data_IF_081947675284
#
_entry.id   IF_081947675284
#
_cell.length_a   1.000
_cell.length_b   1.000
_cell.length_c   1.000
_cell.angle_alpha   90.00
_cell.angle_beta   90.00
_cell.angle_gamma   90.00
#
_symmetry.space_group_name_H-M   'P 1'
#
loop_
_entity.id
_entity.type
_entity.pdbx_description
1 polymer ?
#
# COMPACT_ATOMS: atom_id res chain seq x y z
N UNK A 1 -8.62 0.65 2.27
CA UNK A 1 -8.31 1.87 1.46
C UNK A 1 -8.82 2.20 0.13
N UNK A 2 -9.40 3.25 0.37
CA UNK A 2 -10.43 3.86 -1.12
C UNK A 2 -11.87 2.52 -1.12
N UNK A 3 -12.07 1.74 -0.15
CA UNK A 3 -13.36 0.36 -0.34
C UNK A 3 -14.61 0.98 -0.56
N UNK A 4 -14.70 2.03 -0.12
CA UNK A 4 -16.39 2.59 -0.34
C UNK A 4 -16.69 3.19 -1.94
N UNK A 5 -15.24 4.02 -2.03
CA UNK A 5 -15.27 4.66 -3.64
C UNK A 5 -14.82 3.82 -4.59
N UNK A 6 -14.27 2.69 -4.44
CA UNK A 6 -14.37 1.57 -5.48
C UNK A 6 -15.22 0.53 -5.81
N UNK A 7 -15.63 -0.05 -4.54
CA UNK A 7 -17.47 -0.59 -4.42
C UNK A 7 -18.31 -0.01 -5.42
N UNK A 8 -18.58 1.77 -5.17
CA UNK A 8 -19.16 2.13 -5.61
C UNK A 8 -19.00 2.51 -6.98
N UNK A 9 -17.90 2.68 -7.56
CA UNK A 9 -17.26 2.93 -9.39
C UNK A 9 -17.34 1.70 -9.44
N UNK A 10 -16.92 0.57 -9.04
CA UNK A 10 -17.53 -0.92 -9.82
C UNK A 10 -18.51 -1.31 -10.01
N UNK A 11 -19.76 -1.03 -9.35
CA UNK A 11 -21.08 -1.14 -9.25
C UNK A 11 -21.35 0.00 -10.56
N UNK A 12 -21.21 1.08 -10.86
CA UNK A 12 -21.59 1.82 -12.06
C UNK A 12 -21.25 1.57 -13.17
N UNK A 13 -19.76 0.67 -12.83
CA UNK A 13 -19.44 0.39 -14.31
C UNK A 13 -19.66 -1.07 -14.83
N UNK A 14 -20.02 -1.98 -13.77
CA UNK A 14 -20.51 -3.26 -14.34
C UNK A 14 -22.15 -3.24 -14.41
N UNK A 15 -22.96 -1.99 -14.11
CA UNK A 15 -24.07 -1.69 -14.67
C UNK A 15 -23.83 -1.25 -16.31
N UNK A 16 -22.76 -0.54 -16.42
CA UNK A 16 -22.88 -0.13 -17.90
C UNK A 16 -21.82 -1.17 -19.35
N UNK A 17 -21.21 -1.59 -18.08
CA UNK A 17 -20.96 -3.10 -19.11
C UNK A 17 -21.86 -4.52 -19.54
N UNK A 18 -22.45 -3.84 -18.87
CA UNK A 18 -23.76 -5.11 -19.10
C UNK A 18 -24.96 -4.53 -20.37
N UNK A 19 -24.62 -2.82 -20.63
CA UNK A 19 -25.28 -2.43 -21.45
C UNK A 19 -24.78 -2.86 -23.23
N UNK A 20 -25.47 -3.42 -24.24
CA UNK A 20 -24.70 -3.91 -25.30
C UNK A 20 -24.22 -2.48 -26.25
N UNK A 21 -25.09 -1.75 -26.13
CA UNK A 21 -24.39 -0.24 -26.43
C UNK A 21 -24.72 1.00 -25.10
N UNK A 22 -23.40 2.20 -25.40
CA UNK A 22 -23.18 3.16 -24.67
C UNK A 22 -24.06 4.30 -25.06
N UNK A 23 -25.72 4.92 -24.37
CA UNK A 23 -26.03 6.09 -24.88
C UNK A 23 -25.80 7.29 -24.27
N UNK A 24 -25.78 8.31 -24.40
CA UNK A 24 -25.85 9.70 -24.18
C UNK A 24 -26.19 9.60 -22.97
N UNK A 25 -27.67 9.03 -22.73
CA UNK A 25 -28.28 8.63 -21.23
C UNK A 25 -27.61 8.00 -20.27
N UNK A 26 -27.10 6.97 -21.10
CA UNK A 26 -25.90 5.38 -19.93
C UNK A 26 -25.09 6.27 -19.75
N UNK A 27 -24.42 7.60 -20.44
CA UNK A 27 -23.23 8.05 -19.81
C UNK A 27 -23.35 9.17 -19.28
N UNK A 28 -24.03 9.82 -18.88
CA UNK A 28 -24.66 11.06 -17.87
C UNK A 28 -25.23 10.19 -16.74
N UNK A 29 -25.75 9.10 -16.58
CA UNK A 29 -26.58 8.41 -15.41
C UNK A 29 -24.92 7.64 -14.98
N UNK A 30 -23.61 7.18 -15.61
CA UNK A 30 -22.92 6.85 -15.24
C UNK A 30 -21.78 8.05 -14.49
N UNK A 31 -21.45 9.16 -14.90
CA UNK A 31 -21.47 10.42 -14.71
C UNK A 31 -21.49 11.01 -13.60
N UNK A 32 -23.26 10.57 -13.44
CA UNK A 32 -23.69 11.21 -12.15
C UNK A 32 -23.59 10.23 -11.04
N UNK A 33 -23.21 9.07 -11.24
CA UNK A 33 -22.84 8.17 -10.14
C UNK A 33 -21.22 8.00 -9.77
N UNK A 34 -20.66 8.35 -11.00
CA UNK A 34 -18.99 8.61 -10.20
C UNK A 34 -18.63 9.86 -9.68
N UNK A 35 -19.69 11.08 -9.68
CA UNK A 35 -19.70 12.26 -9.60
C UNK A 35 -20.41 12.40 -7.85
N UNK A 36 -21.20 11.36 -7.63
CA UNK A 36 -21.27 10.65 -6.52
C UNK A 36 -20.47 10.10 -5.28
N UNK A 37 -19.87 9.61 -6.32
CA UNK A 37 -19.14 8.01 -5.35
C UNK A 37 -17.74 9.37 -4.90
N UNK A 38 -17.33 10.10 -5.90
CA UNK A 38 -16.28 10.99 -5.35
C UNK A 38 -16.63 12.05 -4.53
N UNK A 39 -17.81 12.82 -4.82
CA UNK A 39 -18.06 13.75 -3.20
C UNK A 39 -18.39 13.21 -1.90
N UNK A 40 -19.11 11.75 -2.39
CA UNK A 40 -19.24 11.11 -0.75
C UNK A 40 -17.39 10.65 -0.43
N UNK A 41 -17.10 10.46 -1.16
CA UNK A 41 -15.49 10.24 -0.45
C UNK A 41 -14.93 11.45 -0.30
N UNK A 42 -15.33 12.72 -0.12
CA UNK A 42 -14.90 13.43 0.43
C UNK A 42 -13.78 14.42 -0.55
N UNK A 43 -14.45 14.21 -2.15
CA UNK A 43 -13.27 14.71 -3.47
C UNK A 43 -13.69 15.79 -3.34
N UNK A 44 -12.61 16.73 -3.27
CA UNK A 44 -13.04 18.61 -3.45
C UNK A 44 -14.20 18.70 -5.18
N UNK A 45 -15.10 19.24 -4.65
CA UNK A 45 -16.36 19.81 -5.59
C UNK A 45 -15.99 20.13 -6.91
N UNK A 46 -14.70 21.20 -7.19
CA UNK A 46 -14.38 21.81 -7.85
C UNK A 46 -13.31 20.69 -8.85
N UNK A 47 -12.59 19.85 -8.51
CA UNK A 47 -12.29 18.53 -8.91
C UNK A 47 -13.11 17.95 -9.25
N UNK A 48 -13.63 17.48 -8.96
CA UNK A 48 -14.75 16.29 -9.05
C UNK A 48 -15.44 16.81 -10.46
N UNK A 49 -15.90 18.19 -9.89
CA UNK A 49 -16.34 18.82 -11.75
C UNK A 49 -15.92 18.40 -12.83
N UNK A 50 -14.28 19.24 -12.82
CA UNK A 50 -13.07 19.49 -13.97
C UNK A 50 -13.25 17.71 -13.90
N UNK A 51 -13.18 17.05 -13.29
CA UNK A 51 -12.95 15.24 -14.07
C UNK A 51 -14.09 15.06 -14.78
N UNK A 52 -14.94 14.89 -14.19
CA UNK A 52 -16.38 14.54 -14.79
C UNK A 52 -16.73 15.41 -16.29
N UNK A 53 -16.40 16.38 -16.29
CA UNK A 53 -16.39 17.73 -17.50
C UNK A 53 -15.44 17.17 -18.63
N UNK A 54 -14.11 16.44 -17.78
CA UNK A 54 -13.16 15.99 -19.13
C UNK A 54 -13.29 15.01 -19.35
N UNK A 55 -13.90 13.84 -18.54
CA UNK A 55 -14.61 12.69 -19.30
C UNK A 55 -15.97 12.29 -19.92
N UNK A 56 -16.88 13.38 -19.56
CA UNK A 56 -17.88 13.78 -20.48
C UNK A 56 -17.14 14.45 -22.26
N UNK A 57 -16.50 14.96 -22.29
CA UNK A 57 -15.64 15.89 -23.26
C UNK A 57 -14.86 14.64 -24.16
N UNK A 58 -14.12 13.97 -23.59
CA UNK A 58 -13.31 12.91 -24.40
C UNK A 58 -14.26 11.86 -24.64
N UNK A 59 -15.31 11.02 -23.82
CA UNK A 59 -16.05 9.97 -24.44
C UNK A 59 -16.80 10.69 -25.69
N UNK A 60 -17.53 11.60 -25.42
CA UNK A 60 -18.11 12.27 -26.83
C UNK A 60 -16.27 12.33 -28.57
N UNK A 61 -15.61 13.11 -27.54
CA UNK A 61 -14.67 12.78 -29.07
C UNK A 61 -14.31 11.85 -29.72
N UNK A 62 -14.16 10.14 -28.48
CA UNK A 62 -13.40 9.28 -29.01
C UNK A 62 -14.53 8.50 -29.58
N UNK A 63 -15.83 8.93 -30.05
CA UNK A 63 -17.18 8.90 -30.06
C UNK A 63 -17.26 7.27 -29.69
N UNK A 64 -17.50 7.20 -28.38
CA UNK A 64 -17.82 6.29 -27.76
C UNK A 64 -19.26 5.64 -27.41
N UNK A 65 -20.14 6.15 -27.73
CA UNK A 65 -21.40 6.14 -28.03
C UNK A 65 -21.67 5.08 -29.67
N UNK A 66 -20.84 5.41 -30.53
CA UNK A 66 -20.87 4.28 -31.71
C UNK A 66 -20.15 3.25 -31.86
N UNK A 67 -19.14 3.07 -31.02
CA UNK A 67 -18.70 1.67 -30.39
C UNK A 67 -19.32 0.45 -29.60
N UNK A 68 -18.81 -0.64 -30.31
CA UNK A 68 -19.89 -1.77 -29.85
C UNK A 68 -18.62 -2.31 -28.15
N UNK A 69 -17.42 -1.61 -27.78
CA UNK A 69 -16.61 -1.49 -26.67
C UNK A 69 -16.67 -0.31 -25.90
N UNK A 70 -18.24 0.83 -26.19
CA UNK A 70 -18.55 1.90 -25.46
C UNK A 70 -17.93 1.68 -23.85
N UNK A 71 -18.62 1.32 -23.51
CA UNK A 71 -18.48 0.92 -21.86
C UNK A 71 -16.87 0.97 -21.29
N UNK A 72 -16.29 -0.21 -22.18
CA UNK A 72 -14.90 -0.28 -21.63
C UNK A 72 -13.70 1.29 -22.15
N UNK A 73 -14.21 1.64 -22.90
CA UNK A 73 -13.86 2.79 -23.56
C UNK A 73 -14.39 3.95 -22.21
N UNK A 74 -15.74 4.00 -21.84
CA UNK A 74 -15.41 4.83 -20.45
C UNK A 74 -14.86 4.62 -19.23
N UNK A 75 -14.58 3.26 -19.28
CA UNK A 75 -13.69 3.28 -18.05
C UNK A 75 -11.95 3.47 -17.97
N UNK A 76 -11.79 3.28 -19.40
CA UNK A 76 -10.43 3.89 -19.61
C UNK A 76 -10.48 5.39 -19.76
N UNK A 77 -11.43 5.59 -19.81
CA UNK A 77 -11.06 7.20 -20.05
C UNK A 77 -11.14 7.84 -18.97
N UNK A 78 -12.11 7.60 -17.97
CA UNK A 78 -11.85 7.70 -16.27
C UNK A 78 -10.58 7.39 -15.44
N UNK A 79 -10.57 6.02 -15.76
CA UNK A 79 -8.95 5.54 -15.58
C UNK A 79 -7.76 6.77 -15.62
N UNK A 80 -7.52 7.20 -16.73
CA UNK A 80 -6.50 8.16 -17.74
C UNK A 80 -7.02 9.55 -17.02
N UNK A 81 -8.15 10.02 -17.15
CA UNK A 81 -8.25 10.93 -15.94
C UNK A 81 -8.14 11.24 -14.61
N UNK A 82 -8.43 10.06 -14.38
CA UNK A 82 -7.43 9.77 -12.46
C UNK A 82 -6.60 9.72 -12.82
N UNK A 83 -5.67 8.91 -13.54
CA UNK A 83 -4.17 9.01 -13.42
C UNK A 83 -3.62 10.70 -13.73
N UNK A 84 -3.88 11.19 -14.88
CA UNK A 84 -3.30 13.73 -14.68
C UNK A 84 -4.27 14.00 -13.73
N UNK A 85 -5.39 13.67 -12.48
CA UNK A 85 -5.26 13.82 -11.43
C UNK A 85 -4.24 13.69 -10.55
N UNK A 86 -3.98 12.65 -10.33
CA UNK A 86 -2.62 11.63 -9.24
C UNK A 86 -1.46 12.50 -9.59
N UNK A 87 -1.47 12.78 -11.08
CA UNK A 87 0.11 12.92 -11.64
C UNK A 87 0.23 11.66 -12.51
N UNK A 88 0.88 12.01 -14.17
CA UNK A 88 1.17 11.04 -14.80
C UNK A 88 2.01 9.69 -14.28
N UNK A 89 3.47 10.06 -13.44
CA UNK A 89 4.38 9.28 -13.25
C UNK A 89 4.56 9.53 -11.71
N UNK A 90 5.29 8.64 -11.11
CA UNK A 90 5.77 8.38 -9.91
C UNK A 90 7.42 9.12 -9.70
N UNK A 91 6.92 10.53 -8.68
CA UNK A 91 8.44 10.79 -8.55
C UNK A 91 9.34 10.49 -7.66
N UNK A 92 10.27 9.85 -7.97
CA UNK A 92 11.28 9.48 -6.48
C UNK A 92 11.77 10.40 -5.43
N UNK A 93 12.00 10.33 -4.30
CA UNK A 93 13.25 10.90 -3.16
C UNK A 93 14.63 11.40 -4.25
N UNK A 94 14.69 12.73 -3.92
CA UNK A 94 15.55 13.07 -4.41
C UNK A 94 17.22 13.09 -4.04
N UNK A 95 17.94 12.65 -5.20
CA UNK A 95 19.34 12.00 -4.56
C UNK A 95 20.43 13.04 -5.10
N UNK A 96 21.13 13.49 -3.82
CA UNK A 96 22.39 14.35 -4.58
C UNK A 96 23.05 13.87 -5.34
N UNK A 97 23.99 14.11 -6.34
CA UNK A 97 25.28 13.61 -6.85
C UNK A 97 26.48 13.95 -5.53
N UNK A 98 26.46 14.88 -4.88
CA UNK A 98 27.52 15.31 -3.78
C UNK A 98 26.31 14.82 -2.09
N UNK A 99 26.78 13.77 -1.81
CA UNK A 99 26.44 13.66 -0.12
C UNK A 99 26.71 14.93 0.74
N UNK A 100 25.79 14.62 1.45
CA UNK A 100 24.88 14.31 2.08
C UNK A 100 22.83 14.91 0.91
N UNK A 101 22.96 14.00 0.66
CA UNK A 101 21.20 14.51 0.29
C UNK A 101 20.34 14.76 1.42
N UNK A 102 20.06 16.18 1.40
CA UNK A 102 19.24 16.57 2.64
C UNK A 102 17.86 16.48 2.19
N UNK A 103 16.50 15.69 3.33
CA UNK A 103 15.18 15.98 3.07
C UNK A 103 14.81 16.74 4.41
N UNK A 104 13.94 17.43 4.49
CA UNK A 104 13.18 18.20 5.24
C UNK A 104 11.62 17.59 5.07
N UNK A 105 11.45 17.35 6.55
CA UNK A 105 9.69 16.67 6.61
C UNK A 105 9.04 17.75 7.42
N UNK A 106 8.03 18.39 6.94
CA UNK A 106 7.33 19.77 7.42
C UNK A 106 5.68 18.82 7.46
N UNK A 107 5.03 19.75 8.10
CA UNK A 107 3.49 19.39 8.02
C UNK A 107 2.86 19.53 9.46
N UNK A 108 1.78 19.53 9.39
CA UNK A 108 0.89 19.95 10.59
C UNK A 108 1.19 19.29 12.02
N UNK A 109 0.79 19.56 13.48
CA UNK A 109 0.87 18.36 14.79
C UNK A 109 -0.02 17.31 14.23
N UNK A 110 0.48 15.81 14.38
CA UNK A 110 -0.54 14.92 14.29
C UNK A 110 -0.50 14.20 12.82
N UNK A 111 0.29 15.12 12.22
CA UNK A 111 0.26 14.27 10.31
C UNK A 111 1.14 12.89 10.51
N UNK A 112 1.78 12.94 11.22
CA UNK A 112 2.29 11.58 11.23
C UNK A 112 4.24 12.10 11.09
N UNK A 113 4.47 13.33 10.82
CA UNK A 113 6.06 13.93 10.27
C UNK A 113 7.18 12.66 10.69
N UNK A 114 7.05 12.58 12.44
CA UNK A 114 8.07 11.84 13.22
C UNK A 114 7.95 10.24 12.53
N UNK A 115 7.04 9.75 12.17
CA UNK A 115 6.99 7.94 11.66
C UNK A 115 7.24 8.37 10.47
N UNK A 116 6.99 8.86 9.69
CA UNK A 116 7.73 9.31 8.39
C UNK A 116 8.36 9.31 7.98
N UNK A 117 9.41 10.22 8.63
CA UNK A 117 10.83 10.56 8.72
C UNK A 117 11.59 9.09 8.72
N UNK A 118 10.69 8.17 10.37
CA UNK A 118 11.11 7.14 10.41
C UNK A 118 11.07 5.69 9.19
N UNK A 119 9.97 6.00 8.79
CA UNK A 119 9.61 5.15 7.37
C UNK A 119 10.25 5.63 6.43
N UNK A 120 10.24 6.85 5.37
CA UNK A 120 11.43 7.03 4.59
C UNK A 120 13.23 6.72 4.99
N UNK A 121 13.59 6.68 5.88
CA UNK A 121 14.93 5.86 6.52
C UNK A 121 14.80 4.67 6.70
N UNK A 122 14.10 3.97 6.70
CA UNK A 122 13.89 2.53 6.47
C UNK A 122 13.75 2.67 5.24
N UNK A 123 13.24 2.66 4.63
CA UNK A 123 12.71 2.67 2.77
C UNK A 123 14.40 2.72 2.22
N UNK A 124 14.68 3.88 2.03
CA UNK A 124 16.57 4.64 1.99
C UNK A 124 17.03 3.32 2.17
N UNK A 125 17.27 2.86 3.33
CA UNK A 125 18.31 1.77 4.06
C UNK A 125 17.88 0.50 3.14
N UNK A 126 16.60 0.35 2.99
CA UNK A 126 16.48 -0.95 2.37
C UNK A 126 17.37 -0.73 0.74
N UNK A 127 17.22 0.59 0.06
CA UNK A 127 17.72 0.65 -1.12
C UNK A 127 19.46 1.22 -1.14
N UNK A 128 19.96 0.61 0.16
CA UNK A 128 21.49 0.22 0.16
C UNK A 128 21.93 2.02 0.62
N UNK A 129 21.44 3.03 1.30
CA UNK A 129 21.65 4.39 1.60
C UNK A 129 21.87 4.02 2.61
N UNK A 130 22.31 5.34 3.48
CA UNK A 130 23.19 5.51 4.96
C UNK A 130 22.56 6.58 5.65
N UNK A 131 21.20 6.66 5.75
CA UNK A 131 20.41 7.42 6.25
C UNK A 131 20.56 8.31 7.78
N UNK A 132 20.84 9.19 8.19
CA UNK A 132 20.35 9.56 9.44
C UNK A 132 19.30 10.76 9.91
N UNK A 133 18.89 10.90 10.89
CA UNK A 133 17.30 11.20 11.17
C UNK A 133 17.85 12.53 11.92
N UNK A 134 17.46 13.67 11.96
CA UNK A 134 17.90 14.71 13.05
C UNK A 134 16.37 15.13 13.67
N UNK A 135 16.09 15.29 14.32
CA UNK A 135 14.62 15.74 15.14
C UNK A 135 15.15 17.13 15.40
N UNK A 136 14.93 18.18 14.87
CA UNK A 136 14.41 19.46 15.23
C UNK A 136 13.09 20.52 16.15
N UNK A 137 12.81 19.65 16.08
CA UNK A 137 11.46 19.57 17.53
C UNK A 137 11.94 19.53 18.70
N UNK A 138 12.83 20.77 18.84
CA UNK A 138 12.72 21.02 20.88
C UNK A 138 12.04 21.41 21.31
N UNK A 139 10.56 21.92 20.87
CA UNK A 139 9.22 22.25 21.71
C UNK A 139 8.91 21.20 22.52
N UNK A 140 8.79 19.93 21.85
CA UNK A 140 8.02 18.56 21.92
C UNK A 140 8.86 17.30 22.92
N UNK A 141 9.79 17.45 23.97
CA UNK A 141 10.67 16.10 24.45
C UNK A 141 10.10 14.76 23.78
N UNK A 142 9.13 14.44 24.22
CA UNK A 142 8.20 13.49 23.79
C UNK A 142 8.65 12.61 22.12
N UNK A 143 8.14 14.06 21.46
CA UNK A 143 8.47 13.87 20.02
C UNK A 143 10.26 13.18 19.34
N UNK A 144 10.80 13.86 20.22
CA UNK A 144 12.08 14.10 20.47
C UNK A 144 12.79 11.84 20.46
N UNK A 145 12.23 11.98 21.79
CA UNK A 145 12.56 10.57 22.56
C UNK A 145 11.39 9.55 21.67
N UNK A 146 10.63 9.56 20.74
CA UNK A 146 9.89 9.13 19.71
C UNK A 146 11.05 8.66 18.99
N UNK A 147 11.19 9.67 17.62
CA UNK A 147 12.04 9.28 16.92
C UNK A 147 13.49 8.78 17.33
N UNK A 148 14.33 8.79 18.47
CA UNK A 148 15.49 8.11 19.24
C UNK A 148 14.95 6.56 19.34
N UNK A 149 13.97 6.60 19.78
CA UNK A 149 13.14 4.95 19.62
C UNK A 149 12.91 4.24 18.66
N UNK A 150 12.68 5.24 17.46
CA UNK A 150 12.31 4.47 16.01
C UNK A 150 13.49 4.35 15.50
N UNK A 151 14.75 5.33 15.58
CA UNK A 151 16.18 4.83 15.25
C UNK A 151 16.57 4.07 15.28
N UNK A 152 16.40 3.81 16.96
CA UNK A 152 17.02 2.47 17.33
C UNK A 152 16.65 1.08 17.17
N UNK A 153 15.32 1.15 16.69
CA UNK A 153 14.85 -0.16 15.97
C UNK A 153 14.91 -0.35 15.29
N UNK A 154 15.57 0.62 13.99
CA UNK A 154 15.76 0.46 12.77
C UNK A 154 17.42 0.74 12.65
N UNK A 155 18.31 0.73 13.89
CA UNK A 155 19.74 0.56 13.03
C UNK A 155 20.20 2.22 12.52
N UNK A 156 19.34 3.29 12.67
CA UNK A 156 19.53 4.51 12.17
C UNK A 156 20.21 5.37 13.42
N UNK A 157 21.20 6.04 12.69
CA UNK A 157 21.60 7.70 13.83
C UNK A 157 20.49 8.38 13.74
N UNK A 158 20.20 8.56 15.37
CA UNK A 158 19.37 10.36 15.50
C UNK A 158 20.15 10.81 16.16
N UNK A 159 19.81 12.32 15.51
CA UNK A 159 21.04 13.44 16.37
C UNK A 159 19.87 14.71 16.64
N UNK A 160 19.80 15.16 17.94
CA UNK A 160 18.91 16.18 18.07
C UNK A 160 19.67 17.38 17.51
N UNK A 161 18.95 18.91 17.16
CA UNK A 161 19.74 19.75 16.46
C UNK A 161 18.34 20.94 17.15
N UNK A 162 19.40 22.02 17.13
CA UNK A 162 18.49 23.41 17.09
C UNK A 162 18.05 23.78 15.66
N UNK A 163 17.15 24.32 15.44
CA UNK A 163 16.68 24.76 14.14
C UNK A 163 17.57 25.75 13.39
N UNK A 164 18.79 26.20 14.08
CA UNK A 164 19.57 27.14 13.04
C UNK A 164 20.92 26.15 13.31
N UNK A 165 21.07 25.14 13.68
CA UNK A 165 21.99 24.28 13.65
C UNK A 165 22.12 23.05 13.63
N UNK A 166 21.71 22.49 12.09
CA UNK A 166 21.45 21.29 11.69
C UNK A 166 22.66 20.78 11.08
N UNK A 167 22.77 19.44 11.96
CA UNK A 167 24.15 18.86 11.46
C UNK A 167 23.88 18.23 10.34
N UNK A 168 24.45 18.34 9.27
CA UNK A 168 24.36 17.45 7.77
C UNK A 168 25.63 16.89 7.86
N UNK A 169 26.10 15.58 8.53
CA UNK A 169 27.06 15.12 8.75
C UNK A 169 26.52 13.56 9.23
N UNK A 170 27.10 12.72 9.29
CA UNK A 170 27.03 10.97 9.45
C UNK A 170 26.34 9.96 8.88
N UNK A 171 26.04 10.56 7.21
CA UNK A 171 25.53 9.23 6.36
C UNK A 171 25.28 10.37 5.41
N UNK A 172 25.25 9.83 4.10
CA UNK A 172 24.51 9.75 2.58
C UNK A 172 23.51 10.81 2.61
N UNK A 173 22.72 10.39 3.02
CA UNK A 173 21.01 11.37 3.38
C UNK A 173 21.05 11.71 4.78
N UNK A 174 20.29 12.68 4.89
CA UNK A 174 19.92 13.06 6.27
C UNK A 174 18.70 13.55 6.37
N UNK A 175 17.52 13.22 7.43
CA UNK A 175 16.14 13.47 7.63
C UNK A 175 16.00 14.37 8.13
N UNK A 176 15.33 15.18 8.23
CA UNK A 176 15.34 16.65 9.36
C UNK A 176 14.15 16.19 9.66
N UNK A 177 13.36 15.77 10.78
CA UNK A 177 12.33 15.96 11.81
C UNK A 177 11.77 17.44 11.99
N UNK A 178 10.78 18.25 11.59
CA UNK A 178 10.59 19.58 12.20
C UNK A 178 9.65 19.48 13.34
N UNK A 179 9.46 20.47 13.75
CA UNK A 179 8.20 21.07 14.54
C UNK A 179 6.85 21.11 13.92
N UNK A 180 5.93 20.68 14.57
CA UNK A 180 4.68 20.50 14.15
C UNK A 180 3.22 21.62 15.22
N UNK A 181 2.80 22.33 14.58
CA UNK A 181 1.51 22.90 15.50
C UNK A 181 0.20 22.65 15.02
N UNK A 182 -0.76 22.68 16.12
CA UNK A 182 -1.94 22.35 15.69
C UNK A 182 -2.73 23.48 14.16
N UNK A 183 -2.15 24.63 14.20
CA UNK A 183 -2.68 25.22 13.09
C UNK A 183 -1.06 25.77 12.18
N UNK A 184 -1.43 26.75 11.71
CA UNK A 184 -0.15 27.13 10.89
C UNK A 184 0.00 28.91 11.14
N UNK A 185 0.82 29.05 11.75
CA UNK A 185 0.93 30.30 12.65
C UNK A 185 2.15 30.95 12.11
N UNK A 186 2.41 32.14 12.27
CA UNK A 186 3.57 32.69 11.61
C UNK A 186 5.05 32.60 12.18
N UNK A 187 4.99 32.02 13.43
CA UNK A 187 6.23 31.40 14.07
C UNK A 187 6.32 30.08 13.78
N UNK A 188 5.71 29.25 13.38
CA UNK A 188 5.96 28.15 13.00
C UNK A 188 6.41 28.23 11.51
N UNK A 189 5.87 28.72 10.31
CA UNK A 189 6.07 28.88 9.35
C UNK A 189 7.80 29.50 8.96
N UNK A 190 8.12 30.49 10.04
CA UNK A 190 9.54 31.31 10.15
C UNK A 190 10.73 30.26 10.40
N UNK A 191 10.48 29.24 11.80
CA UNK A 191 10.68 28.41 12.12
C UNK A 191 11.38 27.42 10.88
N UNK A 192 10.50 26.65 10.30
CA UNK A 192 10.77 26.02 9.42
C UNK A 192 11.15 26.97 8.07
N UNK A 193 11.10 27.82 7.73
CA UNK A 193 11.43 28.90 6.74
C UNK A 193 13.30 29.25 6.99
N UNK A 194 13.70 28.86 8.25
CA UNK A 194 15.09 29.36 8.66
C UNK A 194 14.93 27.80 8.39
N UNK A 195 14.97 26.79 8.63
CA UNK A 195 16.35 25.57 8.50
C UNK A 195 15.63 25.19 7.31
N UNK A 196 14.75 25.19 6.75
CA UNK A 196 14.80 25.15 5.17
C UNK A 196 15.95 25.78 4.51
N UNK A 197 16.06 27.69 4.34
CA UNK A 197 16.86 28.13 4.30
C UNK A 197 18.68 27.67 4.85
N UNK A 198 18.84 27.40 5.86
CA UNK A 198 19.85 27.34 6.71
C UNK A 198 20.39 25.94 6.12
N UNK A 199 19.59 24.78 5.27
CA UNK A 199 19.94 23.20 5.17
C UNK A 199 19.94 23.26 3.48
N UNK A 200 19.67 24.03 3.20
CA UNK A 200 19.50 23.91 1.60
C UNK A 200 18.75 22.50 1.07
N UNK A 201 17.89 22.20 1.25
CA UNK A 201 17.49 20.76 1.21
C UNK A 201 16.77 20.29 -0.30
N UNK A 202 17.11 19.20 -0.39
CA UNK A 202 17.15 18.77 -2.02
C UNK A 202 15.54 18.36 -2.02
N UNK A 203 15.06 17.20 -0.65
CA UNK A 203 13.67 17.43 -0.91
C UNK A 203 12.91 18.24 0.27
N UNK A 204 11.71 18.73 0.20
CA UNK A 204 11.11 19.57 1.25
C UNK A 204 9.68 18.40 1.12
N UNK A 205 9.39 17.35 1.67
CA UNK A 205 8.43 16.89 1.90
C UNK A 205 7.13 17.01 3.00
N UNK A 206 6.28 17.16 2.72
CA UNK A 206 4.80 18.17 3.31
C UNK A 206 4.08 16.69 3.88
N UNK A 207 4.38 16.27 5.10
CA UNK A 207 3.37 15.26 5.30
C UNK A 207 1.79 15.41 5.52
N UNK A 208 0.95 14.96 4.66
CA UNK A 208 -0.67 15.28 4.71
C UNK A 208 -0.85 14.02 5.54
N UNK A 209 -2.23 14.09 6.73
CA UNK A 209 -3.12 12.98 7.28
C UNK A 209 -3.81 12.97 5.85
N UNK A 210 -4.33 11.86 5.61
CA UNK A 210 -5.18 11.37 4.69
C UNK A 210 -7.17 11.95 5.26
N UNK A 211 -6.30 11.49 6.49
CA UNK A 211 -8.06 11.23 6.90
C UNK A 211 -8.71 12.84 7.72
N UNK A 212 -7.65 13.93 7.32
CA UNK A 212 -7.92 15.28 7.71
C UNK A 212 -8.92 15.93 6.43
N UNK A 213 -9.70 14.87 5.80
CA UNK A 213 -10.36 15.92 4.71
C UNK A 213 -9.72 17.05 3.64
N UNK A 214 -11.13 17.95 3.72
CA UNK A 214 -10.17 19.06 3.02
C UNK A 214 -9.57 19.95 3.86
N UNK A 215 -9.23 20.41 5.12
CA UNK A 215 -8.34 20.76 5.74
C UNK A 215 -7.14 19.84 5.45
N UNK A 216 -6.39 19.02 4.85
CA UNK A 216 -5.39 18.82 4.40
C UNK A 216 -5.13 19.49 2.98
N UNK A 217 -6.03 19.72 2.17
CA UNK A 217 -5.66 20.42 1.16
C UNK A 217 -5.77 22.16 1.46
N UNK A 218 -6.35 22.91 2.69
CA UNK A 218 -6.34 24.11 2.47
C UNK A 218 -4.65 24.00 3.56
N UNK A 219 -4.12 23.33 4.61
CA UNK A 219 -2.86 23.06 4.87
C UNK A 219 -1.79 22.70 4.02
N UNK A 220 -1.96 22.26 2.89
CA UNK A 220 -0.99 21.98 1.70
C UNK A 220 -1.02 23.30 0.93
N UNK A 221 -1.89 23.65 0.64
CA UNK A 221 -1.89 25.17 -0.37
C UNK A 221 -1.55 26.17 0.65
N UNK A 222 -1.77 26.76 1.93
CA UNK A 222 -1.30 27.52 2.99
C UNK A 222 0.84 27.03 2.62
N UNK A 223 1.07 25.69 3.16
CA UNK A 223 2.91 25.38 3.23
C UNK A 223 2.78 25.64 1.74
N UNK A 224 2.69 25.67 0.86
CA UNK A 224 2.65 25.52 -0.61
C UNK A 224 3.25 26.69 -1.01
N UNK A 225 2.30 27.88 -0.67
CA UNK A 225 2.29 29.34 -0.56
C UNK A 225 3.66 29.95 -0.12
N UNK A 226 4.25 29.56 1.03
CA UNK A 226 5.61 29.78 2.13
C UNK A 226 6.94 28.78 1.85
N UNK A 227 6.86 27.51 1.55
CA UNK A 227 7.50 26.82 1.07
C UNK A 227 8.10 26.31 -0.33
N UNK A 228 8.90 26.00 -0.49
CA UNK A 228 9.56 25.17 -1.68
C UNK A 228 9.44 23.37 -1.90
N UNK A 229 7.96 23.42 -1.55
CA UNK A 229 7.48 22.53 -1.48
C UNK A 229 7.69 21.08 -2.51
N UNK A 230 8.38 20.05 -2.43
CA UNK A 230 8.58 19.10 -3.46
C UNK A 230 7.86 17.79 -3.90
N UNK A 231 7.34 17.82 -2.64
CA UNK A 231 6.80 16.34 -2.90
C UNK A 231 5.94 16.32 -1.44
N UNK A 232 4.60 15.48 -1.73
CA UNK A 232 3.97 15.20 -0.41
C UNK A 232 4.04 14.05 -0.24
N UNK A 233 3.95 13.50 1.45
CA UNK A 233 3.80 12.51 1.62
C UNK A 233 2.57 11.87 2.60
N UNK A 234 1.73 11.53 1.70
CA UNK A 234 0.36 10.47 2.28
C UNK A 234 0.35 9.62 3.30
N UNK A 235 -0.04 10.33 4.57
CA UNK A 235 0.25 9.41 5.86
C UNK A 235 -1.44 9.26 6.33
N UNK A 236 -1.43 7.55 6.60
CA UNK A 236 -2.71 7.19 7.74
C UNK A 236 -3.61 6.73 6.29
N UNK A 237 -3.20 6.57 5.59
CA UNK A 237 -4.48 6.24 4.19
C UNK A 237 -4.56 4.58 4.51
N UNK A 238 -4.31 3.90 5.33
CA UNK A 238 -4.96 2.58 5.51
C UNK A 238 -6.11 3.14 6.28
N UNK A 239 -5.83 3.72 7.24
CA UNK A 239 -7.29 3.83 8.05
C UNK A 239 -8.61 4.86 7.33
N UNK A 240 -8.00 5.61 6.24
CA UNK A 240 -8.71 6.56 4.81
C UNK A 240 -9.58 5.69 4.22
N UNK A 241 -11.14 5.41 4.48
CA UNK A 241 -11.61 4.61 4.33
C UNK A 241 -12.43 5.23 2.35
N UNK A 242 -12.38 6.44 2.53
CA UNK A 242 -12.65 7.38 1.81
C UNK A 242 -11.96 8.20 0.36
N UNK A 243 -10.68 8.16 0.68
CA UNK A 243 -9.55 8.39 -0.19
C UNK A 243 -9.47 9.76 -0.60
N UNK A 244 -10.34 10.63 -0.31
CA UNK A 244 -10.42 11.82 -1.20
C UNK A 244 -9.61 12.89 -1.16
N UNK A 245 -9.11 13.15 0.39
CA UNK A 245 -7.85 13.88 0.21
C UNK A 245 -7.00 13.62 -0.14
N UNK A 246 -6.64 12.52 -0.44
CA UNK A 246 -5.31 11.87 -1.16
C UNK A 246 -5.83 12.55 -2.47
N UNK A 247 -6.73 12.48 -3.69
CA UNK A 247 -7.07 12.75 -4.54
C UNK A 247 -7.05 14.82 -4.51
N UNK A 248 -7.86 15.14 -3.46
CA UNK A 248 -7.81 16.47 -3.57
C UNK A 248 -6.63 17.27 -3.61
N UNK A 249 -5.63 17.06 -2.65
CA UNK A 249 -4.47 17.67 -2.33
C UNK A 249 -3.47 18.24 -3.48
N UNK A 250 -2.98 16.74 -4.15
CA UNK A 250 -2.21 16.69 -5.55
C UNK A 250 -3.20 17.92 -6.63
N UNK A 251 -4.40 17.52 -6.69
CA UNK A 251 -4.67 18.13 -8.22
C UNK A 251 -4.76 19.85 -7.47
N UNK A 252 -5.24 20.10 -6.48
CA UNK A 252 -5.35 21.62 -5.86
C UNK A 252 -4.00 22.23 -5.60
N UNK A 253 -2.90 21.37 -5.50
CA UNK A 253 -1.75 22.38 -5.20
C UNK A 253 -0.76 21.88 -6.36
N UNK A 254 -0.60 21.23 -7.25
CA UNK A 254 -0.16 20.28 -8.38
C UNK A 254 1.32 19.72 -7.24
N UNK A 255 1.52 19.51 -6.51
CA UNK A 255 2.52 19.16 -5.87
C UNK A 255 2.58 17.44 -5.79
N UNK A 256 3.40 16.57 -6.44
CA UNK A 256 3.77 15.16 -6.79
C UNK A 256 3.42 14.48 -5.35
N UNK A 257 2.88 13.75 -4.93
CA UNK A 257 3.17 12.96 -4.36
C UNK A 257 3.88 12.36 -4.85
N UNK A 258 4.84 11.70 -3.67
CA UNK A 258 6.34 11.16 -3.64
C UNK A 258 5.97 9.48 -2.82
N UNK A 259 5.24 9.65 -1.81
CA UNK A 259 5.45 8.44 -0.72
C UNK A 259 3.65 7.96 -0.20
N UNK A 260 3.27 7.52 0.22
CA UNK A 260 2.02 6.64 0.51
C UNK A 260 2.46 5.74 1.85
N UNK A 261 1.76 6.35 3.15
CA UNK A 261 1.82 5.23 4.10
C UNK A 261 0.80 4.59 4.19
N UNK A 262 1.13 2.95 4.37
CA UNK A 262 0.05 1.79 3.98
C UNK A 262 -0.75 1.54 5.40
N UNK A 263 0.56 1.56 6.73
CA UNK A 263 -0.04 0.95 7.96
C UNK A 263 0.78 1.97 8.76
N UNK A 264 0.82 0.77 9.99
CA UNK A 264 1.34 1.05 11.03
C UNK A 264 3.01 1.09 11.20
N UNK A 265 3.19 -0.01 10.75
CA UNK A 265 4.38 -0.62 10.62
C UNK A 265 5.68 -0.01 10.15
N UNK A 266 6.59 0.29 10.44
CA UNK A 266 7.80 0.92 10.01
C UNK A 266 8.32 0.73 8.44
N UNK A 267 7.92 -0.59 8.08
CA UNK A 267 8.15 -0.78 6.56
C UNK A 267 6.89 -0.47 5.55
N UNK A 268 5.54 -0.42 5.80
CA UNK A 268 4.72 0.13 5.58
C UNK A 268 4.83 1.46 5.31
N UNK A 269 5.35 1.76 4.15
CA UNK A 269 5.83 2.90 2.97
C UNK A 269 5.65 2.88 1.98
N UNK A 270 5.20 2.82 0.90
CA UNK A 270 5.46 2.85 -0.55
C UNK A 270 5.20 3.99 -1.68
N UNK A 271 6.52 3.37 -2.70
CA UNK A 271 6.61 4.76 -3.68
C UNK A 271 4.89 4.74 -4.24
N UNK A 272 4.72 6.41 -4.08
CA UNK A 272 2.79 6.47 -4.97
C UNK A 272 3.05 6.05 -6.24
N UNK A 273 2.43 5.72 -6.73
CA UNK A 273 2.05 4.91 -8.52
C UNK A 273 0.86 5.66 -9.23
N UNK A 274 0.58 6.91 -9.24
CA UNK A 274 -0.60 7.41 -9.98
C UNK A 274 -2.06 6.30 -11.12
N UNK A 275 -1.05 5.64 -11.98
CA UNK A 275 -1.85 3.91 -12.47
C UNK A 275 -2.22 3.30 -11.47
N UNK A 276 -1.72 2.63 -10.80
CA UNK A 276 -1.97 1.67 -9.38
C UNK A 276 -2.88 2.10 -8.63
N UNK A 277 -2.88 3.67 -7.99
CA UNK A 277 -4.09 3.71 -7.15
C UNK A 277 -5.43 4.23 -8.29
N UNK A 278 -5.17 4.26 -9.81
CA UNK A 278 -6.10 4.58 -10.13
C UNK A 278 -6.97 3.06 -10.68
N UNK A 279 -5.81 2.07 -10.91
CA UNK A 279 -6.49 1.10 -10.89
C UNK A 279 -7.48 0.32 -9.55
N UNK A 280 -6.71 1.02 -8.43
CA UNK A 280 -7.32 0.26 -7.30
C UNK A 280 -8.30 0.80 -6.76
N UNK A 281 -8.71 2.33 -7.09
CA UNK A 281 -9.93 2.94 -7.35
C UNK A 281 -11.26 2.33 -8.00
N UNK A 282 -10.40 2.16 -9.51
CA UNK A 282 -12.03 1.54 -10.20
C UNK A 282 -11.99 0.08 -10.17
N UNK A 283 -11.48 -0.40 -8.54
CA UNK A 283 -11.86 -1.94 -8.47
C UNK A 283 -10.69 -2.99 -9.84
N UNK A 284 -10.03 -2.20 -10.82
CA UNK A 284 -9.10 -3.40 -11.69
C UNK A 284 -8.17 -4.35 -10.71
N UNK A 285 -7.98 -4.42 -9.81
CA UNK A 285 -7.07 -4.68 -8.70
C UNK A 285 -5.27 -3.86 -8.81
N UNK A 286 -4.53 -4.54 -8.31
CA UNK A 286 -3.21 -3.94 -8.42
C UNK A 286 -1.98 -5.06 -8.81
N UNK A 287 -1.76 -5.79 -9.39
CA UNK A 287 -1.02 -6.92 -9.78
C UNK A 287 0.24 -6.36 -10.03
N UNK A 288 0.17 -5.58 -10.11
CA UNK A 288 2.00 -5.20 -10.00
C UNK A 288 2.57 -4.89 -8.72
N UNK A 289 1.78 -4.47 -7.73
CA UNK A 289 2.06 -4.09 -6.70
C UNK A 289 1.87 -5.43 -5.80
N UNK A 290 1.51 -6.30 -6.19
CA UNK A 290 1.22 -7.64 -5.53
C UNK A 290 2.05 -8.74 -6.18
N UNK A 291 2.72 -8.59 -7.38
CA UNK A 291 3.99 -9.09 -7.45
C UNK A 291 5.34 -8.91 -7.26
N UNK A 292 5.56 -7.22 -6.87
CA UNK A 292 6.83 -6.60 -6.74
C UNK A 292 6.68 -7.29 -4.77
N UNK A 293 5.73 -6.89 -4.19
CA UNK A 293 5.20 -7.71 -2.62
C UNK A 293 6.08 -9.12 -2.79
N UNK A 294 5.40 -10.01 -3.62
CA UNK A 294 5.74 -11.40 -3.48
C UNK A 294 7.09 -11.74 -4.12
N UNK A 295 7.60 -10.89 -5.00
CA UNK A 295 9.44 -10.98 -5.50
C UNK A 295 10.07 -10.40 -4.00
N UNK A 296 9.50 -9.52 -3.43
CA UNK A 296 10.73 -9.04 -2.06
C UNK A 296 10.34 -10.23 -0.67
N UNK A 297 10.13 -11.03 -1.12
CA UNK A 297 9.69 -11.83 0.01
C UNK A 297 10.24 -13.29 -0.39
N UNK A 298 9.99 -13.58 -1.35
CA UNK A 298 10.56 -14.93 -2.05
C UNK A 298 11.91 -15.03 -2.70
N UNK A 299 13.02 -15.66 -2.07
CA UNK A 299 14.06 -16.36 -3.09
C UNK A 299 13.79 -16.76 -4.29
N UNK A 300 14.01 -16.02 -5.40
CA UNK A 300 14.19 -17.01 -6.55
C UNK A 300 14.31 -18.78 -6.33
N UNK A 301 15.33 -18.80 -5.97
CA UNK A 301 16.10 -20.56 -5.70
C UNK A 301 15.10 -21.33 -5.21
N UNK A 302 14.52 -20.95 -3.61
CA UNK A 302 13.23 -21.46 -3.23
C UNK A 302 11.92 -21.38 -3.89
N UNK A 303 12.04 -20.66 -4.70
CA UNK A 303 10.92 -20.82 -5.21
C UNK A 303 10.38 -21.61 -6.29
N UNK A 304 11.91 -21.56 -7.35
CA UNK A 304 12.19 -22.91 -7.99
C UNK A 304 11.72 -24.01 -7.03
N UNK A 305 13.16 -24.56 -6.43
CA UNK A 305 12.66 -25.05 -5.72
C UNK A 305 11.56 -25.87 -4.76
N UNK A 306 11.07 -25.01 -4.41
CA UNK A 306 8.83 -25.42 -3.94
C UNK A 306 8.52 -25.97 -5.36
N UNK A 307 8.54 -25.37 -6.46
CA UNK A 307 7.64 -25.54 -7.06
C UNK A 307 8.30 -26.99 -7.87
N UNK A 308 9.13 -27.14 -8.29
CA UNK A 308 9.95 -28.16 -8.44
C UNK A 308 9.14 -29.29 -7.98
N UNK A 309 9.08 -29.08 -6.52
CA UNK A 309 8.44 -30.34 -5.52
C UNK A 309 7.18 -30.38 -5.90
N UNK A 310 6.38 -28.84 -5.52
CA UNK A 310 4.98 -29.29 -5.82
C UNK A 310 4.59 -30.47 -7.29
N UNK A 311 5.69 -29.97 -8.23
CA UNK A 311 5.18 -30.93 -9.85
C UNK A 311 5.59 -32.52 -9.34
N UNK A 312 6.69 -32.87 -7.92
CA UNK A 312 7.26 -34.22 -7.82
C UNK A 312 6.17 -35.10 -6.78
N UNK A 313 5.33 -34.03 -6.41
CA UNK A 313 3.81 -34.89 -5.36
C UNK A 313 4.38 -34.68 -3.91
N UNK A 314 5.77 -34.10 -3.84
CA UNK A 314 6.53 -33.99 -2.65
C UNK A 314 6.15 -33.05 -1.63
N UNK A 315 5.21 -32.70 -1.67
CA UNK A 315 4.84 -31.27 -1.64
C UNK A 315 4.12 -31.34 0.25
N UNK A 316 4.87 -31.02 1.21
CA UNK A 316 4.66 -31.61 2.87
C UNK A 316 4.15 -30.61 3.54
N UNK A 317 3.82 -31.13 4.92
CA UNK A 317 3.02 -29.42 6.16
C UNK A 317 4.18 -28.64 6.22
N UNK A 318 5.18 -28.84 6.04
CA UNK A 318 6.35 -28.21 6.43
C UNK A 318 6.92 -26.96 5.06
N UNK A 319 6.45 -27.50 3.76
CA UNK A 319 6.43 -26.88 2.63
C UNK A 319 4.72 -25.47 2.78
N UNK A 320 4.15 -26.16 3.42
CA UNK A 320 2.94 -25.83 3.47
C UNK A 320 2.95 -24.34 4.24
N UNK A 321 3.74 -24.86 5.77
CA UNK A 321 3.98 -23.86 6.67
C UNK A 321 4.93 -22.84 6.29
N UNK A 322 6.03 -23.44 5.44
CA UNK A 322 6.98 -22.10 4.70
C UNK A 322 5.91 -21.25 4.20
N UNK A 323 5.17 -21.46 2.94
CA UNK A 323 4.25 -20.93 2.13
C UNK A 323 3.70 -20.27 3.21
N UNK A 324 2.90 -20.18 4.01
CA UNK A 324 1.63 -19.43 4.55
C UNK A 324 3.07 -18.60 5.40
N UNK A 325 4.02 -18.77 6.19
CA UNK A 325 4.76 -18.03 6.27
C UNK A 325 5.05 -16.32 5.53
N UNK A 326 5.85 -16.87 4.51
CA UNK A 326 6.16 -16.08 3.12
C UNK A 326 4.44 -15.00 3.29
N UNK A 327 3.22 -15.90 2.95
CA UNK A 327 2.13 -14.99 2.43
C UNK A 327 2.09 -14.13 3.82
N UNK A 328 2.03 -14.59 4.97
CA UNK A 328 2.04 -13.77 5.85
C UNK A 328 3.02 -12.13 6.17
N UNK A 329 4.30 -12.35 5.55
CA UNK A 329 5.44 -11.24 4.93
C UNK A 329 4.89 -10.99 4.47
N UNK A 330 3.83 -11.05 3.31
CA UNK A 330 3.49 -9.86 2.20
C UNK A 330 2.09 -9.02 2.95
N UNK A 331 1.83 -9.21 3.88
CA UNK A 331 0.72 -8.50 4.59
C UNK A 331 -0.27 -9.36 4.70
N UNK A 332 -1.73 -8.41 5.18
CA UNK A 332 -2.75 -8.91 5.52
C UNK A 332 -3.38 -10.15 4.49
N UNK A 333 -3.66 -11.54 4.10
CA UNK A 333 -4.68 -11.87 3.34
C UNK A 333 -5.58 -11.09 3.08
N UNK A 334 -6.73 -10.64 3.36
CA UNK A 334 -7.57 -9.73 2.60
C UNK A 334 -6.70 -8.29 1.63
N UNK A 335 -5.79 -7.88 2.00
CA UNK A 335 -5.74 -7.25 1.39
C UNK A 335 -4.62 -7.51 0.03
N UNK A 336 -3.65 -8.75 -0.13
CA UNK A 336 -3.70 -9.40 -1.24
C UNK A 336 -5.01 -9.96 -1.64
N UNK A 337 -5.67 -10.08 -1.47
CA UNK A 337 -7.21 -10.64 -2.00
C UNK A 337 -7.54 -9.84 -3.20
N UNK A 338 -7.50 -8.47 -2.68
CA UNK A 338 -8.06 -7.18 -2.95
C UNK A 338 -7.06 -6.96 -4.18
N UNK A 339 -6.17 -7.18 -4.24
CA UNK A 339 -4.94 -6.53 -5.38
C UNK A 339 -5.40 -8.18 -6.94
N UNK A 340 -6.20 -8.70 -6.68
CA UNK A 340 -5.96 -9.63 -7.04
C UNK A 340 -7.45 -8.99 -8.69
N UNK A 341 -7.20 -8.61 -9.68
CA UNK A 341 -8.54 -8.12 -10.65
C UNK A 341 -9.76 -9.51 -10.32
N UNK A 342 -11.39 -9.44 -10.24
CA UNK A 342 -12.16 -9.60 -9.69
C UNK A 342 -12.62 -10.51 -8.70
N UNK A 343 -11.43 -10.88 -7.82
CA UNK A 343 -11.61 -11.44 -6.51
C UNK A 343 -12.05 -10.90 -5.40
N UNK A 344 -12.03 -9.15 -5.73
CA UNK A 344 -12.85 -8.34 -4.78
C UNK A 344 -14.27 -9.13 -3.97
N UNK A 345 -15.06 -9.33 -4.61
CA UNK A 345 -16.28 -10.10 -4.40
C UNK A 345 -16.00 -11.12 -3.34
N UNK A 346 -15.29 -12.46 -3.98
CA UNK A 346 -14.58 -13.48 -3.27
C UNK A 346 -14.12 -13.06 -1.94
N UNK A 347 -13.43 -11.86 -1.52
CA UNK A 347 -12.83 -11.87 -0.45
C UNK A 347 -13.75 -10.93 0.36
N UNK A 348 -14.86 -10.69 0.22
CA UNK A 348 -16.06 -10.32 1.26
C UNK A 348 -16.62 -11.47 1.63
N UNK A 349 -16.52 -12.69 0.93
CA UNK A 349 -16.86 -14.14 1.48
C UNK A 349 -16.15 -14.91 2.47
N UNK A 350 -14.71 -14.56 2.09
CA UNK A 350 -13.47 -15.04 2.67
C UNK A 350 -13.70 -14.19 4.62
N UNK A 351 -13.18 -15.15 5.28
CA UNK A 351 -12.69 -14.17 6.88
C UNK A 351 -11.98 -13.90 6.67
N UNK A 352 -12.01 -11.91 7.03
CA UNK A 352 -10.71 -10.88 6.92
C UNK A 352 -10.61 -10.37 7.85
N UNK A 353 -9.89 -10.16 8.37
CA UNK A 353 -9.31 -8.98 9.04
C UNK A 353 -8.90 -10.11 10.42
N UNK A 354 -9.14 -9.94 11.83
CA UNK A 354 -9.05 -10.51 13.05
C UNK A 354 -9.20 -11.84 12.82
N UNK A 355 -10.38 -12.16 12.10
CA UNK A 355 -10.74 -13.59 12.27
C UNK A 355 -10.05 -14.60 11.52
N UNK A 356 -9.74 -13.83 10.08
CA UNK A 356 -8.75 -14.70 9.76
C UNK A 356 -6.87 -14.89 10.03
N UNK A 357 -6.75 -13.94 10.79
CA UNK A 357 -5.48 -14.16 11.84
C UNK A 357 -5.66 -15.25 12.91
N UNK A 358 -6.76 -15.19 13.07
CA UNK A 358 -7.03 -15.88 14.42
C UNK A 358 -6.78 -17.66 13.54
N UNK A 359 -7.39 -17.90 12.90
CA UNK A 359 -7.56 -19.46 12.02
C UNK A 359 -6.25 -19.55 11.39
N UNK A 360 -5.38 -18.68 10.82
CA UNK A 360 -3.61 -18.66 10.41
C UNK A 360 -2.94 -19.43 11.57
N UNK A 361 -3.14 -18.21 12.66
CA UNK A 361 -2.49 -18.78 14.07
C UNK A 361 -2.50 -19.75 14.76
N UNK A 362 -4.15 -20.14 14.36
CA UNK A 362 -4.70 -21.93 14.95
C UNK A 362 -3.71 -23.04 13.69
N UNK A 363 -4.11 -22.47 12.72
CA UNK A 363 -3.17 -23.64 11.90
C UNK A 363 -1.54 -23.97 11.94
N UNK A 364 -0.66 -22.63 12.46
CA UNK A 364 0.65 -22.60 12.74
C UNK A 364 0.73 -23.04 14.26
N UNK A 365 -0.24 -23.08 15.22
CA UNK A 365 -0.31 -23.73 16.04
C UNK A 365 0.43 -25.31 16.07
N UNK A 366 -1.21 -26.04 15.20
CA UNK A 366 -1.48 -27.43 15.11
C UNK A 366 0.04 -27.69 13.99
N UNK A 367 0.52 -27.19 13.08
CA UNK A 367 1.57 -27.72 12.68
C UNK A 367 2.61 -27.64 13.51
N UNK A 368 3.14 -26.46 14.10
CA UNK A 368 4.16 -26.47 15.22
C UNK A 368 4.31 -27.70 16.13
N UNK A 369 2.79 -27.89 16.45
CA UNK A 369 2.88 -29.08 17.63
C UNK A 369 3.36 -29.98 16.76
N UNK A 370 3.27 -30.68 15.66
CA UNK A 370 3.53 -31.84 15.35
C UNK A 370 5.12 -32.38 14.95
N UNK A 371 5.84 -33.43 15.44
CA UNK A 371 7.25 -33.60 15.12
C UNK A 371 7.37 -33.40 13.04
N UNK A 372 8.70 -33.36 13.17
CA UNK A 372 9.05 -33.37 11.68
C UNK A 372 8.35 -34.64 10.89
N UNK A 373 8.42 -36.04 11.47
CA UNK A 373 8.33 -36.87 10.58
C UNK A 373 6.57 -36.72 10.56
N UNK A 374 5.92 -36.28 11.58
CA UNK A 374 4.59 -35.91 10.92
C UNK A 374 3.78 -34.97 10.41
N UNK A 375 4.98 -33.73 9.81
CA UNK A 375 4.99 -32.78 9.34
C UNK A 375 5.28 -33.48 7.69
N UNK A 376 6.05 -34.19 7.64
CA UNK A 376 6.49 -34.94 6.29
C UNK A 376 5.26 -36.16 5.61
N UNK A 377 5.16 -36.39 6.79
CA UNK A 377 3.80 -37.66 6.36
C UNK A 377 2.50 -37.69 6.97
N UNK A 378 1.66 -37.07 6.63
CA UNK A 378 0.64 -36.70 7.89
C UNK A 378 -0.25 -38.17 7.99
N UNK A 379 0.00 -39.02 6.98
CA UNK A 379 -0.83 -40.70 7.22
C UNK A 379 -0.30 -41.71 8.22
N UNK A 380 0.83 -40.96 8.58
CA UNK A 380 1.31 -41.41 10.12
C UNK A 380 0.27 -41.01 11.48
N UNK A 381 -0.48 -40.18 11.40
CA UNK A 381 -1.19 -39.13 12.67
C UNK A 381 -2.39 -40.15 12.74
N UNK A 382 -1.99 -40.80 13.87
CA UNK A 382 -3.05 -41.83 14.43
C UNK A 382 -4.22 -41.03 15.66
N UNK A 383 -5.22 -42.02 16.18
CA UNK A 383 -5.79 -41.08 16.96
C UNK A 383 -4.81 -40.57 18.35
N UNK A 384 -3.78 -41.31 18.65
CA UNK A 384 -3.35 -40.86 19.70
C UNK A 384 -2.64 -39.72 19.75
N UNK A 385 -1.69 -39.44 18.55
CA UNK A 385 -1.07 -38.60 17.91
C UNK A 385 -1.86 -37.04 17.82
N UNK A 386 -2.73 -37.38 16.71
CA UNK A 386 -3.90 -36.26 16.67
C UNK A 386 -4.45 -35.59 18.43
N UNK A 387 -4.72 -36.41 19.48
CA UNK A 387 -4.69 -35.59 21.03
C UNK A 387 -3.87 -34.79 21.69
N UNK A 388 -2.60 -35.43 21.32
CA UNK A 388 -1.40 -34.65 21.44
C UNK A 388 -1.15 -33.44 20.79
N UNK A 389 -1.36 -33.67 19.37
CA UNK A 389 -0.97 -32.16 18.74
C UNK A 389 -2.30 -31.17 19.34
N UNK A 390 -3.33 -31.54 19.10
CA UNK A 390 -4.36 -30.91 19.75
C UNK A 390 -4.15 -30.27 21.28
N UNK A 391 -3.75 -30.91 22.09
CA UNK A 391 -3.19 -30.41 23.23
C UNK A 391 -2.30 -29.29 23.02
N UNK A 392 -1.35 -29.66 22.66
CA UNK A 392 0.01 -29.15 22.52
C UNK A 392 -0.23 -27.89 21.75
N UNK A 393 -1.35 -27.62 20.81
CA UNK A 393 -1.64 -26.38 19.82
C UNK A 393 -2.66 -25.74 20.95
N UNK A 394 -2.95 -25.91 22.03
CA UNK A 394 -4.52 -25.73 22.58
C UNK A 394 -5.84 -25.83 21.60
N UNK A 395 -5.77 -26.52 20.47
CA UNK A 395 -7.01 -26.85 19.90
C UNK A 395 -8.02 -28.21 20.00
N UNK A 396 -8.89 -28.29 19.31
CA UNK A 396 -9.81 -29.65 19.49
C UNK A 396 -8.76 -30.76 18.27
N UNK A 397 -9.27 -31.82 18.53
CA UNK A 397 -8.77 -33.08 17.29
C UNK A 397 -9.80 -32.97 16.26
N UNK A 398 -10.84 -32.27 16.52
CA UNK A 398 -11.74 -31.70 15.47
C UNK A 398 -11.07 -30.97 13.74
N UNK A 399 -10.44 -30.11 15.05
CA UNK A 399 -9.85 -29.03 14.07
C UNK A 399 -8.35 -29.45 13.71
N UNK A 400 -7.39 -30.17 13.90
CA UNK A 400 -6.53 -31.63 13.77
C UNK A 400 -6.98 -31.98 12.33
N UNK A 401 -8.29 -32.63 12.58
CA UNK A 401 -8.61 -33.24 11.42
C UNK A 401 -9.03 -32.65 10.13
N UNK A 402 -9.50 -31.55 10.44
CA UNK A 402 -10.21 -30.32 9.24
C UNK A 402 -8.89 -29.90 8.77
N UNK A 403 -8.37 -29.50 8.87
CA UNK A 403 -6.32 -29.17 8.52
C UNK A 403 -5.96 -30.49 7.86
N UNK A 404 -6.10 -31.96 8.23
CA UNK A 404 -5.01 -32.76 7.52
C UNK A 404 -5.98 -33.10 6.62
N UNK A 405 -7.13 -32.99 6.97
CA UNK A 405 -8.21 -33.43 5.49
C UNK A 405 -7.92 -32.13 4.19
N UNK A 406 -8.01 -31.14 4.69
CA UNK A 406 -8.07 -29.85 3.40
C UNK A 406 -6.25 -30.06 3.15
N UNK A 407 -5.78 -30.26 3.38
CA UNK A 407 -3.80 -30.64 3.05
C UNK A 407 -3.79 -31.96 2.02
N UNK A 408 -4.85 -32.75 2.40
CA UNK A 408 -4.58 -34.06 1.29
C UNK A 408 -5.39 -33.49 0.71
N UNK A 409 -6.94 -32.59 0.66
CA UNK A 409 -7.73 -32.36 -0.81
C UNK A 409 -7.04 -31.44 -1.66
N UNK A 410 -5.95 -30.67 -0.84
CA UNK A 410 -5.34 -30.01 -2.01
C UNK A 410 -4.11 -30.29 -2.36
N UNK A 411 -3.33 -31.15 -1.93
CA UNK A 411 -2.50 -32.47 -2.54
C UNK A 411 -2.98 -33.09 -3.80
N UNK A 412 -4.11 -33.73 -3.61
CA UNK A 412 -4.81 -34.04 -5.00
C UNK A 412 -5.29 -33.37 -5.72
N UNK A 413 -5.89 -32.01 -5.62
CA UNK A 413 -5.98 -31.36 -6.51
C UNK A 413 -4.68 -31.10 -7.49
N UNK A 414 -3.60 -30.14 -6.47
CA UNK A 414 -2.17 -29.92 -6.97
C UNK A 414 -1.80 -31.18 -7.97
N UNK A 415 -1.91 -32.31 -7.73
CA UNK A 415 -1.69 -33.53 -8.85
C UNK A 415 -2.09 -33.95 -10.11
N UNK A 416 -3.59 -33.38 -9.72
CA UNK A 416 -4.58 -33.80 -11.12
C UNK A 416 -4.25 -32.73 -11.81
N UNK A 417 -4.04 -31.11 -11.21
CA UNK A 417 -3.19 -29.58 -12.55
C UNK A 417 -1.63 -30.03 -12.44
N UNK A 418 -1.07 -30.62 -12.60
CA UNK A 418 0.04 -30.79 -12.67
C UNK A 418 0.19 -31.08 -14.22
N UNK A 419 -0.50 -32.12 -14.67
CA UNK A 419 -0.11 -32.14 -16.39
C UNK A 419 -1.08 -31.10 -17.37
N UNK A 420 -1.63 -30.37 -16.37
CA UNK A 420 -2.16 -29.34 -17.31
C UNK A 420 -1.68 -27.79 -17.29
N UNK A 421 -0.64 -27.97 -15.93
CA UNK A 421 0.10 -26.98 -16.35
C UNK A 421 1.61 -26.62 -16.67
N UNK A 422 1.49 -27.33 -18.13
CA UNK A 422 2.38 -27.74 -18.71
C UNK A 422 3.37 -27.31 -19.45
N UNK A 423 4.29 -26.90 -18.10
CA UNK A 423 5.89 -26.22 -18.47
C UNK A 423 6.17 -27.32 -20.01
N UNK A 424 6.12 -27.29 -20.49
CA UNK A 424 6.84 -27.44 -21.97
C UNK A 424 8.46 -26.86 -22.13
N UNK A 425 9.22 -26.39 -21.26
CA UNK A 425 10.62 -26.20 -21.15
C UNK A 425 11.56 -26.96 -22.22
N UNK A 426 11.54 -26.54 -23.58
CA UNK A 426 11.92 -27.32 -24.34
C UNK A 426 13.58 -26.00 -23.93
N UNK A 427 14.07 -26.76 -23.11
CA UNK A 427 15.92 -26.66 -23.38
C UNK A 427 16.33 -27.03 -24.71
N UNK A 428 16.58 -26.06 -25.89
CA UNK A 428 17.57 -27.13 -27.21
C UNK A 428 18.58 -25.93 -26.73
N UNK A 429 19.58 -27.40 -26.95
CA UNK A 429 20.82 -26.74 -26.46
C UNK A 429 21.56 -25.62 -27.65
#
# INVERSE_FOLDING_TARGET
MFEQLSDRLTATFEKLQGRARVTDADLDEALRDVRVALLEADVNFKIVRQLVATVRERAIGEKVLESISGAQMVVKIVHDALVEMLGTEAVPIARSPSPPTVIVIVGLQGSGKTTSAAKIANLLRKQGRTPVLVTADIHRPAAMEQLEVLGKQLGVPVKRADPGDIPLTGGDTVIVDTAGRLHIDEAMMAEVEGIVSATKPHDVLLVVDAMAGQDAVDAATAFHARLPITGLVLAKVDSDARGGASLSVRAATGIPVKLMGTGEKLDAIEVFHPDRLAQRILGMGDVVTLVEKAQAVVDQKEAEAQAKKLLEARFTLDDFYTQLQQVKKMGPLGDLLKMIPGMGQLSAQLPTGPEAERELRRVEAIISSMTRAERADPTILNGSRRKRIAKGSGTKVSDVNHLVKQFEEMRKLMKQMGPALGYHGRLRR
#
